data_IF_660242501227
#
_entry.id   IF_660242501227
#
_cell.length_a   1.000
_cell.length_b   1.000
_cell.length_c   1.000
_cell.angle_alpha   90.00
_cell.angle_beta   90.00
_cell.angle_gamma   90.00
#
_symmetry.space_group_name_H-M   'P 1'
#
loop_
_entity.id
_entity.type
_entity.pdbx_description
1 polymer ?
#
# COMPACT_ATOMS: atom_id res chain seq x y z
N UNK A 1 -1.24 -7.80 29.68
CA UNK A 1 -1.09 -7.86 28.70
C UNK A 1 -1.31 -9.25 27.77
N UNK A 2 -0.94 -10.11 28.16
CA UNK A 2 -1.15 -11.93 28.20
C UNK A 2 -2.78 -12.20 27.94
N UNK A 3 -3.26 -12.25 28.90
CA UNK A 3 -4.55 -12.82 29.61
C UNK A 3 -5.81 -12.12 28.41
N UNK A 4 -5.01 -10.29 28.78
CA UNK A 4 -6.01 -9.29 28.23
C UNK A 4 -6.20 -9.78 26.52
N UNK A 5 -4.93 -10.62 25.87
CA UNK A 5 -5.04 -10.62 24.82
C UNK A 5 -5.83 -12.06 24.39
N UNK A 6 -5.39 -13.28 25.00
CA UNK A 6 -6.16 -14.25 25.18
C UNK A 6 -7.18 -14.16 25.38
N UNK A 7 -7.88 -13.20 26.43
CA UNK A 7 -9.19 -12.71 26.39
C UNK A 7 -10.04 -12.54 24.76
N UNK A 8 -9.27 -11.72 24.17
CA UNK A 8 -9.85 -11.09 23.40
C UNK A 8 -10.09 -11.53 22.41
N UNK A 9 -8.85 -12.67 22.05
CA UNK A 9 -8.62 -13.61 21.43
C UNK A 9 -10.00 -14.41 21.01
N UNK A 10 -10.10 -15.29 23.08
CA UNK A 10 -11.07 -16.34 22.38
C UNK A 10 -12.79 -15.47 22.40
N UNK A 11 -12.78 -14.36 22.37
CA UNK A 11 -14.21 -13.72 22.75
C UNK A 11 -14.52 -13.46 21.18
N UNK A 12 -13.87 -13.70 20.15
CA UNK A 12 -14.03 -13.20 18.77
C UNK A 12 -13.63 -14.51 18.40
N UNK A 13 -14.50 -15.50 17.68
CA UNK A 13 -14.01 -16.77 16.59
C UNK A 13 -13.75 -16.48 15.72
N UNK A 14 -13.95 -15.80 14.72
CA UNK A 14 -13.58 -15.66 13.49
C UNK A 14 -12.67 -14.34 13.61
N UNK A 15 -12.73 -13.08 13.94
CA UNK A 15 -11.29 -11.86 13.52
C UNK A 15 -11.49 -11.23 15.02
N UNK A 16 -10.32 -11.57 15.80
CA UNK A 16 -10.24 -9.79 17.05
C UNK A 16 -10.26 -8.46 16.01
N UNK A 17 -11.08 -7.89 16.55
CA UNK A 17 -11.43 -6.64 16.23
C UNK A 17 -9.57 -5.78 16.54
N UNK A 18 -8.91 -4.75 15.44
CA UNK A 18 -7.50 -4.63 15.21
C UNK A 18 -7.34 -3.50 16.14
N UNK A 19 -8.78 -2.91 15.99
CA UNK A 19 -8.30 -1.87 17.12
C UNK A 19 -8.44 -2.27 18.69
N UNK A 20 -9.34 -2.68 19.31
CA UNK A 20 -9.10 -3.51 20.36
C UNK A 20 -7.84 -3.97 20.93
N UNK A 21 -7.40 -5.01 20.12
CA UNK A 21 -5.66 -5.85 19.92
C UNK A 21 -4.76 -4.60 19.78
N UNK A 22 -5.00 -3.59 19.31
CA UNK A 22 -3.86 -2.60 19.12
C UNK A 22 -3.88 -1.79 20.54
N UNK A 23 -5.23 -1.04 21.21
CA UNK A 23 -5.14 -0.89 22.07
C UNK A 23 -4.84 -1.52 23.04
N UNK A 24 -4.89 -2.82 23.16
CA UNK A 24 -5.11 -3.75 24.31
C UNK A 24 -3.41 -4.10 24.47
N UNK A 25 -2.58 -4.21 23.42
CA UNK A 25 -1.46 -4.27 23.43
C UNK A 25 -0.03 -3.05 23.86
N UNK A 26 -0.70 -2.39 23.59
CA UNK A 26 -0.54 -0.64 23.74
C UNK A 26 -0.44 -0.59 25.30
N UNK A 27 -1.82 -1.09 25.70
CA UNK A 27 -2.06 -0.69 27.19
C UNK A 27 -1.08 -1.70 28.11
N UNK A 28 -0.82 -2.47 27.52
CA UNK A 28 0.01 -3.84 28.60
C UNK A 28 0.83 -3.60 28.32
N UNK A 29 1.79 -2.81 27.12
CA UNK A 29 3.42 -2.39 27.21
C UNK A 29 3.30 -1.21 28.45
N UNK A 30 2.48 -0.22 28.45
CA UNK A 30 2.44 0.74 29.79
C UNK A 30 2.47 0.25 30.86
N UNK A 31 1.57 -0.84 31.01
CA UNK A 31 1.36 -1.58 32.06
C UNK A 31 2.69 -2.28 32.62
N UNK A 32 3.51 -2.75 32.32
CA UNK A 32 4.32 -3.87 32.22
C UNK A 32 5.64 -2.59 32.53
N UNK A 33 6.24 -1.52 31.75
CA UNK A 33 6.87 -0.53 32.42
C UNK A 33 7.01 0.69 32.43
N UNK A 34 6.80 0.66 33.68
CA UNK A 34 6.50 2.06 34.03
C UNK A 34 7.58 3.32 33.73
N UNK A 35 8.60 3.12 33.22
CA UNK A 35 9.48 4.39 32.36
C UNK A 35 8.80 4.61 31.14
N UNK A 36 8.45 3.25 31.00
CA UNK A 36 7.77 3.64 28.82
C UNK A 36 6.26 4.80 29.35
N UNK A 37 5.42 4.41 30.30
CA UNK A 37 4.13 5.26 30.84
C UNK A 37 4.72 6.21 31.12
N UNK A 38 5.61 6.47 32.22
CA UNK A 38 6.20 8.42 32.55
C UNK A 38 6.39 9.13 31.67
N UNK A 39 7.03 8.63 30.65
CA UNK A 39 7.49 9.27 28.74
C UNK A 39 6.62 9.46 28.20
N UNK A 40 5.36 7.98 28.31
CA UNK A 40 3.97 8.48 27.43
C UNK A 40 3.59 9.43 27.71
N UNK A 41 3.20 9.21 29.46
CA UNK A 41 2.44 10.47 29.66
C UNK A 41 2.89 11.56 29.37
N UNK A 42 4.25 12.00 30.52
CA UNK A 42 4.94 13.41 30.44
C UNK A 42 4.92 14.07 29.09
N UNK A 43 5.97 12.77 28.79
CA UNK A 43 7.16 13.65 27.14
C UNK A 43 6.03 13.34 26.23
N UNK A 44 5.19 12.07 25.81
CA UNK A 44 4.34 11.87 24.79
C UNK A 44 3.50 13.18 24.57
N UNK A 45 2.34 13.09 25.50
CA UNK A 45 0.88 13.16 25.63
C UNK A 45 0.86 14.44 26.40
N UNK A 46 2.25 14.86 27.03
CA UNK A 46 2.02 16.00 27.82
C UNK A 46 1.13 16.33 28.96
N UNK A 47 1.05 15.24 29.12
CA UNK A 47 -0.03 15.08 31.10
C UNK A 47 0.55 16.13 31.86
N UNK A 48 0.13 16.41 33.20
CA UNK A 48 0.92 17.26 34.38
C UNK A 48 1.42 15.65 35.02
N UNK A 49 2.63 16.05 35.82
CA UNK A 49 2.84 14.96 36.81
C UNK A 49 2.10 14.72 37.81
N UNK A 50 2.14 13.60 37.23
CA UNK A 50 1.46 12.19 38.44
C UNK A 50 1.35 10.67 38.41
N UNK A 51 0.64 9.94 39.40
CA UNK A 51 0.95 8.35 39.27
C UNK A 51 0.36 7.87 38.46
N UNK A 52 0.59 7.55 37.00
CA UNK A 52 -0.80 7.14 36.22
C UNK A 52 -0.88 5.64 36.16
N UNK A 53 -2.40 5.51 36.90
CA UNK A 53 -2.65 4.28 36.23
C UNK A 53 -3.03 3.96 34.75
N UNK A 54 -2.76 2.72 34.37
CA UNK A 54 -3.18 2.43 33.11
C UNK A 54 -4.09 1.38 32.81
N UNK A 55 -6.09 1.62 32.53
CA UNK A 55 -6.81 1.08 32.29
C UNK A 55 -7.09 1.02 31.08
N UNK A 56 -8.15 -0.33 30.81
CA UNK A 56 -8.48 -0.26 29.33
C UNK A 56 -10.58 -0.37 29.62
N UNK A 57 -11.06 -0.15 28.47
CA UNK A 57 -12.14 -0.60 28.16
C UNK A 57 -13.30 0.01 29.73
N UNK A 58 -12.86 0.95 30.14
CA UNK A 58 -13.91 1.42 31.02
C UNK A 58 -14.64 1.95 30.73
N UNK A 59 -15.83 1.16 31.33
CA UNK A 59 -17.13 1.70 31.52
C UNK A 59 -17.95 2.69 32.77
N UNK A 60 -18.54 3.57 31.97
CA UNK A 60 -18.79 4.89 33.01
C UNK A 60 -20.39 5.04 32.47
N UNK A 61 -21.53 5.16 33.49
CA UNK A 61 -23.05 5.30 32.63
C UNK A 61 -23.40 6.96 33.11
N UNK A 62 -23.73 7.35 31.56
CA UNK A 62 -24.07 8.71 31.54
C UNK A 62 -25.54 9.08 32.27
N UNK A 63 -25.85 10.43 31.92
CA UNK A 63 -26.86 11.05 32.62
C UNK A 63 -27.81 11.18 31.39
N UNK A 64 -27.06 10.64 30.23
CA UNK A 64 -28.13 10.93 28.61
C UNK A 64 -28.54 9.68 28.56
N UNK A 65 -29.13 10.17 27.38
CA UNK A 65 -30.86 9.25 26.84
C UNK A 65 -29.98 8.08 26.05
N UNK A 66 -28.30 7.82 25.83
CA UNK A 66 -27.67 6.81 25.60
C UNK A 66 -26.31 6.49 26.77
N UNK A 67 -26.75 6.12 27.80
CA UNK A 67 -26.23 5.87 29.05
C UNK A 67 -24.77 5.37 28.93
N UNK A 68 -24.37 4.60 27.77
CA UNK A 68 -23.11 3.54 28.34
C UNK A 68 -21.77 4.26 27.00
N UNK A 69 -21.11 4.54 28.12
CA UNK A 69 -19.68 5.06 27.66
C UNK A 69 -18.62 4.22 27.82
N UNK A 70 -18.27 3.15 27.14
CA UNK A 70 -16.54 2.36 27.30
C UNK A 70 -15.56 3.15 26.81
N UNK A 71 -14.67 3.67 27.35
CA UNK A 71 -13.77 4.36 27.01
C UNK A 71 -12.21 2.94 26.81
N UNK A 72 -11.55 2.88 25.82
CA UNK A 72 -10.64 2.48 25.00
C UNK A 72 -9.55 2.39 26.08
N UNK A 73 -8.70 3.25 26.65
CA UNK A 73 -7.73 3.76 27.11
C UNK A 73 -8.05 4.62 28.03
N UNK A 74 -7.43 4.44 29.80
CA UNK A 74 -7.95 5.53 30.68
C UNK A 74 -6.45 5.83 31.35
N UNK A 75 -6.28 6.98 31.69
CA UNK A 75 -4.87 6.96 32.60
C UNK A 75 -4.78 7.75 33.24
N UNK A 76 -5.37 7.08 34.95
CA UNK A 76 -5.38 7.56 36.07
C UNK A 76 -4.75 8.23 36.94
N UNK A 77 -4.15 9.48 37.05
CA UNK A 77 -3.57 10.04 38.28
C UNK A 77 -4.53 10.67 39.18
N UNK A 78 -4.05 10.68 40.34
CA UNK A 78 -4.55 11.33 41.92
C UNK A 78 -5.06 12.76 41.02
N UNK A 79 -4.74 13.38 40.19
CA UNK A 79 -5.08 15.66 40.16
C UNK A 79 -5.38 14.86 38.98
N UNK A 80 -5.15 14.18 37.62
CA UNK A 80 -5.52 14.36 36.53
C UNK A 80 -6.16 12.86 35.93
N UNK A 81 -6.80 13.12 34.75
CA UNK A 81 -7.82 11.69 33.98
C UNK A 81 -7.09 12.10 32.83
N UNK A 82 -6.62 11.45 31.68
CA UNK A 82 -6.93 11.47 30.61
C UNK A 82 -7.62 9.76 29.96
N UNK A 83 -8.47 10.34 29.15
CA UNK A 83 -9.25 9.21 28.15
C UNK A 83 -8.19 9.39 26.81
N UNK A 84 -7.99 8.19 26.52
CA UNK A 84 -7.72 8.17 25.11
C UNK A 84 -8.54 6.78 24.00
N UNK A 85 -8.99 7.63 22.82
CA UNK A 85 -10.29 6.81 21.79
C UNK A 85 -8.80 6.32 21.08
N UNK A 86 -9.51 5.08 20.39
CA UNK A 86 -8.01 4.32 18.96
C UNK A 86 -8.76 4.26 18.30
N UNK A 87 -8.97 4.63 17.03
CA UNK A 87 -8.74 4.17 15.49
C UNK A 87 -8.14 3.45 14.63
N UNK A 88 -8.26 2.44 14.32
CA UNK A 88 -7.57 2.15 12.92
C UNK A 88 -8.47 1.95 11.70
N UNK A 89 -9.04 1.28 11.62
CA UNK A 89 -9.61 0.87 10.42
C UNK A 89 -11.09 1.91 10.15
N UNK A 90 -11.43 2.15 11.38
CA UNK A 90 -12.55 3.48 11.33
C UNK A 90 -12.78 4.64 11.52
N UNK A 91 -13.52 5.66 11.19
CA UNK A 91 -13.49 7.28 12.19
C UNK A 91 -14.89 7.10 13.27
N UNK A 92 -14.26 8.14 13.72
CA UNK A 92 -15.43 8.20 15.16
C UNK A 92 -16.64 7.54 15.09
N UNK A 93 -17.04 6.43 16.50
CA UNK A 93 -18.18 6.55 16.27
C UNK A 93 -19.15 7.72 16.67
N UNK A 94 -20.52 7.42 16.08
CA UNK A 94 -21.76 8.76 16.68
C UNK A 94 -21.84 9.42 17.91
N UNK A 95 -21.04 10.11 18.08
CA UNK A 95 -20.61 11.38 19.18
C UNK A 95 -19.92 10.79 20.19
N UNK A 96 -18.75 9.65 19.34
CA UNK A 96 -18.43 9.10 21.01
C UNK A 96 -17.17 10.03 21.64
N UNK A 97 -16.55 10.92 20.97
CA UNK A 97 -15.80 11.75 22.10
C UNK A 97 -16.85 12.99 22.42
N UNK A 98 -17.75 13.45 22.62
CA UNK A 98 -18.63 13.79 22.95
C UNK A 98 -19.10 12.99 24.16
N UNK A 99 -19.72 11.95 24.19
CA UNK A 99 -19.84 11.17 25.16
C UNK A 99 -18.56 10.94 26.06
N UNK A 100 -17.21 11.12 26.14
CA UNK A 100 -16.61 11.04 26.57
C UNK A 100 -16.37 12.54 27.30
N UNK A 101 -16.43 13.45 26.64
CA UNK A 101 -16.54 14.81 27.67
C UNK A 101 -17.51 15.01 28.18
N UNK A 102 -18.76 14.42 28.13
CA UNK A 102 -19.66 14.13 29.00
C UNK A 102 -19.08 13.41 30.47
N UNK A 103 -18.72 12.18 30.08
CA UNK A 103 -18.48 11.46 31.18
C UNK A 103 -17.19 12.09 31.83
N UNK A 104 -16.69 12.65 31.29
CA UNK A 104 -15.10 13.61 32.28
C UNK A 104 -15.52 14.77 32.76
N UNK A 105 -16.62 15.26 32.74
CA UNK A 105 -17.24 16.18 33.36
C UNK A 105 -18.29 16.22 34.74
N UNK A 106 -19.44 14.87 34.17
CA UNK A 106 -20.03 14.34 35.04
C UNK A 106 -19.12 13.27 36.33
N UNK A 107 -18.29 12.71 36.31
CA UNK A 107 -17.00 11.17 36.89
C UNK A 107 -16.02 12.15 37.67
N UNK A 108 -15.55 13.12 36.92
CA UNK A 108 -14.27 13.60 37.69
C UNK A 108 -14.01 15.11 37.40
N UNK A 109 -15.60 15.86 38.16
CA UNK A 109 -15.29 17.58 37.65
C UNK A 109 -14.03 18.23 38.58
N UNK A 110 -13.89 17.25 39.54
CA UNK A 110 -11.58 18.05 40.60
C UNK A 110 -11.24 17.41 39.95
N UNK A 111 -10.97 16.82 38.70
CA UNK A 111 -9.50 16.42 38.07
C UNK A 111 -9.00 17.34 36.97
N UNK A 112 -8.02 17.79 36.68
CA UNK A 112 -7.62 18.09 35.02
C UNK A 112 -7.50 17.06 34.27
N UNK A 113 -8.79 17.28 33.39
CA UNK A 113 -9.50 16.55 31.83
C UNK A 113 -8.44 16.63 30.73
N UNK A 114 -8.06 15.81 30.14
CA UNK A 114 -7.32 15.59 29.14
C UNK A 114 -8.35 14.26 28.28
N UNK A 115 -8.24 14.58 27.12
CA UNK A 115 -9.44 13.65 26.00
C UNK A 115 -8.26 13.71 24.87
N UNK A 116 -8.12 12.49 24.58
CA UNK A 116 -7.08 12.24 23.45
C UNK A 116 -7.57 11.40 22.18
N UNK A 117 -7.61 11.75 21.27
CA UNK A 117 -8.43 10.68 19.88
C UNK A 117 -6.49 10.59 19.06
N UNK A 118 -6.32 8.93 19.10
CA UNK A 118 -5.70 8.39 18.07
C UNK A 118 -5.70 7.85 16.65
N UNK A 119 -5.44 8.29 16.00
CA UNK A 119 -6.01 7.44 14.09
C UNK A 119 -5.10 6.87 13.64
N UNK A 120 -5.29 6.07 12.65
CA UNK A 120 -4.25 5.77 11.51
C UNK A 120 -4.25 6.32 10.75
N UNK A 121 -5.44 7.15 9.69
CA UNK A 121 -5.37 7.62 9.18
C UNK A 121 -5.70 9.67 9.34
N UNK A 122 -5.90 10.59 8.55
CA UNK A 122 -5.83 11.47 8.64
C UNK A 122 -7.93 12.06 9.25
N UNK A 123 -7.76 12.31 10.61
CA UNK A 123 -9.55 12.53 10.41
C UNK A 123 -9.62 13.68 11.60
N UNK A 124 -8.95 15.00 11.24
CA UNK A 124 -9.12 15.87 12.35
C UNK A 124 -10.28 16.04 12.44
N UNK A 125 -10.41 16.45 14.23
CA UNK A 125 -11.59 16.89 15.36
C UNK A 125 -10.88 17.94 15.50
N UNK A 126 -12.13 18.58 15.68
CA UNK A 126 -12.35 20.05 16.55
C UNK A 126 -13.28 19.71 18.20
N UNK A 127 -12.55 19.50 19.35
CA UNK A 127 -13.60 19.37 20.13
C UNK A 127 -13.06 20.77 21.01
N UNK A 128 -13.86 21.98 21.33
CA UNK A 128 -13.84 22.89 22.10
C UNK A 128 -15.30 22.71 23.31
N UNK A 129 -14.29 21.93 24.58
CA UNK A 129 -14.69 22.34 25.93
C UNK A 129 -13.89 22.85 26.92
N UNK A 130 -14.65 23.74 27.79
CA UNK A 130 -14.00 24.47 28.74
C UNK A 130 -13.69 23.45 29.74
N UNK A 131 -12.50 23.52 29.84
CA UNK A 131 -11.98 22.55 30.99
C UNK A 131 -11.60 21.44 30.31
N UNK A 132 -11.75 20.80 29.14
CA UNK A 132 -10.71 19.63 28.58
C UNK A 132 -9.80 20.00 27.99
N UNK A 133 -8.57 19.50 28.13
CA UNK A 133 -7.56 19.78 27.16
C UNK A 133 -7.59 18.42 25.97
N UNK A 134 -7.56 19.02 25.02
CA UNK A 134 -7.91 18.01 23.77
C UNK A 134 -6.73 18.07 23.00
N UNK A 135 -6.27 16.81 22.62
CA UNK A 135 -5.05 16.83 21.60
C UNK A 135 -5.34 15.48 20.64
N UNK A 136 -4.70 15.39 19.51
CA UNK A 136 -5.14 14.21 18.25
C UNK A 136 -3.42 14.29 18.01
N UNK A 137 -3.21 12.59 18.10
CA UNK A 137 -1.90 12.17 17.53
C UNK A 137 -2.52 10.65 16.37
N UNK A 138 -1.59 10.53 15.53
CA UNK A 138 -1.29 9.34 14.54
C UNK A 138 -0.55 8.12 15.26
N UNK A 139 -1.04 6.96 15.11
CA UNK A 139 -0.21 5.77 15.30
C UNK A 139 1.35 5.67 14.93
N UNK A 140 0.97 6.62 13.98
CA UNK A 140 2.39 6.94 13.57
C UNK A 140 3.44 7.49 14.52
N UNK A 141 3.34 8.11 14.96
CA UNK A 141 3.72 8.88 16.46
C UNK A 141 4.32 8.36 17.71
N UNK A 142 3.13 7.67 17.88
CA UNK A 142 3.02 6.63 18.67
C UNK A 142 4.42 5.13 18.60
N UNK A 143 4.28 4.89 17.12
CA UNK A 143 5.30 3.96 16.51
C UNK A 143 7.04 5.18 16.65
N UNK A 144 6.57 6.11 16.41
CA UNK A 144 7.94 6.89 16.57
C UNK A 144 8.35 7.07 17.56
N UNK A 145 7.52 7.24 18.25
CA UNK A 145 7.57 7.36 20.08
C UNK A 145 8.57 6.22 20.69
N UNK A 146 7.98 5.02 20.68
CA UNK A 146 8.13 3.36 20.95
C UNK A 146 9.54 3.19 20.03
N UNK A 147 10.05 3.88 19.23
CA UNK A 147 11.46 3.29 18.65
C UNK A 147 12.49 4.01 19.78
N UNK A 148 12.54 4.92 20.67
CA UNK A 148 13.37 4.92 21.78
C UNK A 148 13.72 3.68 22.77
N UNK A 149 12.88 2.87 22.75
CA UNK A 149 12.99 1.65 23.88
C UNK A 149 12.71 0.44 22.80
N UNK A 150 13.44 0.33 21.62
CA UNK A 150 13.11 -0.56 20.31
C UNK A 150 14.42 -1.36 21.69
N UNK A 151 15.34 -1.43 22.07
CA UNK A 151 16.06 -2.29 23.15
C UNK A 151 15.01 -3.39 23.08
N UNK A 152 13.95 -3.25 24.26
CA UNK A 152 12.57 -3.93 24.62
C UNK A 152 12.23 -5.10 23.47
N UNK A 153 12.13 -6.55 23.58
CA UNK A 153 11.67 -7.21 22.92
C UNK A 153 10.22 -7.08 22.33
N UNK A 154 9.23 -6.79 23.72
CA UNK A 154 8.21 -6.80 23.33
C UNK A 154 7.65 -5.41 23.20
N UNK A 155 8.23 -4.36 23.33
CA UNK A 155 8.27 -3.24 22.20
C UNK A 155 8.35 -3.40 21.14
N UNK A 156 9.99 -4.00 20.23
CA UNK A 156 9.83 -4.17 19.30
C UNK A 156 9.14 -5.14 18.28
N UNK A 157 8.26 -6.09 18.94
CA UNK A 157 7.45 -7.06 18.48
C UNK A 157 6.10 -5.96 18.25
N UNK A 158 5.95 -5.11 19.20
CA UNK A 158 4.93 -4.16 18.99
C UNK A 158 5.06 -3.33 17.46
N UNK A 159 6.02 -2.79 17.79
CA UNK A 159 6.87 -1.93 16.56
C UNK A 159 6.45 -2.61 14.93
N UNK A 160 6.96 -4.02 14.90
CA UNK A 160 6.40 -4.97 14.08
C UNK A 160 5.43 -4.60 13.39
N UNK A 161 4.28 -5.45 14.44
CA UNK A 161 3.11 -5.40 14.48
C UNK A 161 2.31 -4.40 13.85
N UNK A 162 3.05 -2.58 14.56
CA UNK A 162 2.31 -1.19 13.79
C UNK A 162 3.08 -1.13 12.18
N UNK A 163 4.06 -1.83 12.24
CA UNK A 163 4.46 -1.71 10.27
C UNK A 163 3.74 -2.31 9.62
N UNK A 164 3.63 -4.11 10.22
CA UNK A 164 2.64 -4.87 9.25
C UNK A 164 1.30 -4.35 8.85
N UNK A 165 0.81 -3.71 10.06
CA UNK A 165 -0.58 -3.15 9.49
C UNK A 165 -0.25 -1.47 9.41
N UNK A 166 0.60 -1.32 8.49
CA UNK A 166 0.93 0.17 7.92
C UNK A 166 0.28 1.20 8.86
N UNK A 167 0.17 1.18 10.13
CA UNK A 167 0.74 2.25 11.58
C UNK A 167 1.74 2.84 11.88
N UNK A 168 2.49 2.17 11.28
CA UNK A 168 3.99 2.75 11.75
C UNK A 168 4.73 3.73 10.35
N UNK A 169 4.05 3.98 9.03
CA UNK A 169 4.03 4.80 8.51
C UNK A 169 4.26 6.36 8.48
N UNK A 170 5.06 7.03 8.37
CA UNK A 170 4.98 8.63 8.10
C UNK A 170 5.10 8.79 6.80
N UNK A 171 3.90 9.14 6.38
CA UNK A 171 3.31 9.94 4.69
C UNK A 171 3.91 11.24 4.91
N UNK A 172 4.13 12.17 5.81
CA UNK A 172 4.53 13.52 5.61
C UNK A 172 5.65 13.57 4.16
N UNK A 173 4.91 14.39 3.34
CA UNK A 173 5.69 14.61 1.87
C UNK A 173 6.97 15.58 2.33
N UNK A 174 7.96 15.25 2.40
CA UNK A 174 9.27 15.71 2.36
C UNK A 174 9.96 15.86 1.21
N UNK A 175 11.00 17.03 1.13
CA UNK A 175 11.59 17.55 0.38
C UNK A 175 11.83 16.65 -1.06
N UNK A 176 12.92 15.44 -0.18
CA UNK A 176 13.04 14.11 -1.28
C UNK A 176 11.93 13.48 -2.03
N UNK A 177 10.46 13.05 -1.64
CA UNK A 177 9.70 12.99 -2.15
C UNK A 177 9.39 14.15 -3.65
N UNK A 178 9.68 15.41 -3.42
CA UNK A 178 9.25 16.35 -4.28
C UNK A 178 10.55 16.18 -5.51
N UNK A 179 11.58 16.23 -4.84
CA UNK A 179 12.70 15.57 -5.96
C UNK A 179 12.70 14.44 -6.95
N UNK A 180 12.03 13.42 -6.43
CA UNK A 180 11.83 11.99 -6.50
C UNK A 180 10.51 11.93 -7.39
N UNK A 181 9.51 12.74 -7.28
CA UNK A 181 8.49 13.12 -8.05
C UNK A 181 8.89 14.16 -9.54
N UNK A 182 9.47 14.83 -9.54
CA UNK A 182 10.14 15.54 -10.50
C UNK A 182 10.65 14.68 -10.96
N UNK A 183 11.61 14.09 -10.63
CA UNK A 183 12.82 12.35 -11.74
C UNK A 183 11.63 11.79 -12.41
N UNK A 184 10.78 11.10 -11.18
CA UNK A 184 9.82 9.71 -11.45
C UNK A 184 9.20 10.95 -13.47
N UNK A 185 8.76 12.08 -13.46
CA UNK A 185 8.18 12.50 -14.37
C UNK A 185 8.90 12.82 -15.68
N UNK A 186 10.20 13.29 -15.34
CA UNK A 186 10.82 13.14 -16.37
C UNK A 186 11.31 11.77 -16.86
N UNK A 187 11.44 10.88 -16.26
CA UNK A 187 12.04 9.11 -16.12
C UNK A 187 10.86 8.73 -17.27
N UNK A 188 9.55 9.20 -17.01
CA UNK A 188 8.62 8.75 -17.65
C UNK A 188 8.37 9.58 -18.94
N UNK A 189 8.46 10.86 -19.19
CA UNK A 189 8.75 11.21 -20.52
C UNK A 189 9.36 11.04 -21.25
N UNK A 190 10.75 10.42 -20.59
CA UNK A 190 11.88 10.07 -21.57
C UNK A 190 11.68 8.49 -22.01
N UNK A 191 11.00 7.44 -21.37
CA UNK A 191 10.34 6.43 -21.49
C UNK A 191 9.21 6.61 -22.84
N UNK A 192 8.23 6.95 -22.50
CA UNK A 192 6.80 7.01 -23.59
C UNK A 192 7.65 8.22 -24.85
N UNK A 193 8.41 8.50 -24.98
CA UNK A 193 9.60 9.17 -25.61
C UNK A 193 9.65 7.74 -26.84
N UNK A 194 10.68 7.17 -26.25
CA UNK A 194 11.32 5.79 -26.82
C UNK A 194 10.42 4.74 -27.51
N UNK A 195 9.19 4.27 -26.32
CA UNK A 195 7.95 3.57 -27.07
C UNK A 195 7.32 4.51 -28.21
N UNK A 196 6.30 5.91 -28.36
CA UNK A 196 5.98 6.34 -29.59
C UNK A 196 7.45 6.84 -30.64
N UNK A 197 8.19 6.70 -30.59
CA UNK A 197 9.60 6.61 -31.78
C UNK A 197 9.66 4.97 -32.09
N UNK A 198 8.96 3.98 -31.42
CA UNK A 198 8.98 2.79 -32.46
C UNK A 198 7.86 2.19 -32.64
N UNK A 199 6.48 2.87 -32.28
CA UNK A 199 5.27 2.78 -32.44
C UNK A 199 4.77 2.37 -33.82
N UNK A 200 5.13 2.82 -34.91
CA UNK A 200 5.07 3.12 -36.18
C UNK A 200 5.34 1.74 -36.74
N UNK A 201 6.44 1.20 -36.53
CA UNK A 201 7.07 0.04 -36.92
C UNK A 201 6.47 -0.74 -36.18
N UNK A 202 5.84 -0.89 -35.29
CA UNK A 202 4.75 -1.80 -34.36
C UNK A 202 3.64 -1.88 -34.80
N UNK A 203 3.26 -0.46 -35.14
CA UNK A 203 1.68 -0.85 -36.05
C UNK A 203 1.97 -1.17 -37.27
N UNK A 204 2.83 -0.67 -37.75
CA UNK A 204 3.19 -1.93 -39.35
C UNK A 204 2.70 -3.07 -39.42
N UNK A 205 3.52 -4.13 -38.81
CA UNK A 205 3.61 -5.38 -38.68
C UNK A 205 1.96 -5.57 -37.61
N UNK A 206 1.93 -5.24 -36.61
CA UNK A 206 0.80 -5.83 -35.62
C UNK A 206 -0.52 -5.16 -35.75
N UNK A 207 -0.57 -3.95 -36.30
CA UNK A 207 -1.68 -3.41 -36.29
C UNK A 207 -2.12 -2.02 -35.10
N UNK A 208 -3.24 -1.35 -35.26
CA UNK A 208 -3.44 -0.66 -34.34
C UNK A 208 -4.78 -0.93 -33.30
N UNK A 209 -4.51 -0.12 -32.46
CA UNK A 209 -5.24 -0.58 -30.74
C UNK A 209 -6.22 0.92 -30.89
N UNK A 210 -7.12 1.07 -30.44
CA UNK A 210 -7.84 2.31 -29.28
C UNK A 210 -6.71 2.53 -28.29
N UNK A 211 -6.03 3.39 -28.55
CA UNK A 211 -5.28 3.81 -26.91
C UNK A 211 -6.10 4.61 -26.22
N UNK A 212 -6.04 4.08 -25.14
CA UNK A 212 -6.43 4.89 -24.46
C UNK A 212 -5.67 5.53 -22.89
N UNK A 213 -5.47 6.92 -22.63
CA UNK A 213 -4.76 7.75 -21.96
C UNK A 213 -3.93 7.09 -20.77
N UNK A 214 -5.11 6.31 -20.33
CA UNK A 214 -5.15 6.07 -18.93
C UNK A 214 -4.54 4.36 -18.56
N UNK A 215 -3.87 4.05 -19.90
CA UNK A 215 -3.31 2.64 -19.99
C UNK A 215 -2.11 2.74 -19.36
N UNK A 216 -0.85 3.89 -19.47
CA UNK A 216 0.41 3.38 -18.80
C UNK A 216 0.47 3.66 -17.05
N UNK A 217 -0.45 4.48 -16.66
CA UNK A 217 -0.50 4.99 -15.40
C UNK A 217 -0.58 3.16 -14.72
N UNK A 218 -2.14 2.56 -14.99
CA UNK A 218 -2.24 1.46 -14.65
C UNK A 218 -0.95 0.54 -14.47
N UNK A 219 -0.49 0.27 -16.18
CA UNK A 219 1.27 -0.37 -16.15
C UNK A 219 1.69 0.16 -15.39
N UNK A 220 1.97 1.18 -15.18
CA UNK A 220 3.61 1.50 -13.71
C UNK A 220 2.66 0.95 -12.50
N UNK A 221 1.75 1.43 -12.09
CA UNK A 221 0.65 0.86 -10.45
C UNK A 221 0.77 -0.65 -10.55
N UNK A 222 1.04 -1.30 -11.44
CA UNK A 222 -0.01 -3.10 -11.02
C UNK A 222 1.70 -3.56 -11.56
N UNK A 223 2.61 -3.15 -12.56
CA UNK A 223 3.23 -3.96 -13.53
C UNK A 223 4.63 -3.39 -13.68
N UNK A 224 4.83 -2.20 -12.85
CA UNK A 224 6.21 -1.29 -12.58
C UNK A 224 7.26 -1.43 -14.29
N UNK A 225 5.95 -0.79 -15.30
CA UNK A 225 6.41 -0.32 -16.69
C UNK A 225 5.62 -0.05 -17.90
N UNK A 226 5.93 0.69 -18.57
CA UNK A 226 5.53 1.29 -19.83
C UNK A 226 5.44 0.26 -20.86
N UNK A 227 4.34 0.24 -21.77
CA UNK A 227 4.70 -0.53 -22.82
C UNK A 227 3.14 -0.25 -23.55
N UNK A 228 3.32 -0.34 -25.05
CA UNK A 228 2.91 -0.56 -26.13
C UNK A 228 2.06 -1.95 -26.64
N UNK A 229 0.80 -2.00 -26.36
CA UNK A 229 0.19 -3.06 -26.90
C UNK A 229 -1.12 -3.22 -27.89
N UNK A 230 -1.08 -4.39 -28.38
CA UNK A 230 -2.22 -5.07 -29.37
C UNK A 230 -2.90 -6.44 -28.64
N UNK A 231 -3.94 -6.73 -28.46
CA UNK A 231 -5.02 -7.28 -27.80
C UNK A 231 -5.47 -8.00 -29.51
N UNK A 232 -5.93 -9.44 -28.61
CA UNK A 232 -6.73 -10.23 -29.88
C UNK A 232 -5.86 -10.60 -31.26
N UNK A 233 -4.30 -11.04 -30.83
CA UNK A 233 -3.82 -11.49 -31.59
C UNK A 233 -3.41 -12.64 -31.94
N UNK A 234 -4.35 -13.74 -31.59
CA UNK A 234 -5.15 -14.78 -32.73
C UNK A 234 -6.63 -14.36 -32.31
N UNK A 235 -7.05 -15.45 -33.71
CA UNK A 235 -8.00 -15.25 -33.86
C UNK A 235 -8.85 -16.19 -32.76
N UNK A 236 -9.93 -15.86 -31.93
CA UNK A 236 -10.80 -16.46 -30.58
C UNK A 236 -12.02 -16.89 -30.68
N UNK A 237 -12.87 -17.39 -30.43
CA UNK A 237 -14.30 -17.79 -30.20
C UNK A 237 -14.43 -17.48 -28.90
N UNK A 238 -13.91 -17.76 -27.93
CA UNK A 238 -14.10 -17.33 -26.78
C UNK A 238 -13.93 -16.25 -26.05
N UNK A 239 -12.99 -15.49 -26.58
CA UNK A 239 -12.63 -13.44 -26.55
C UNK A 239 -11.88 -13.90 -25.34
N UNK A 240 -11.08 -15.01 -25.45
CA UNK A 240 -9.50 -14.84 -24.36
C UNK A 240 -8.82 -14.33 -24.74
N UNK A 241 -8.05 -13.95 -23.66
CA UNK A 241 -6.64 -13.01 -23.72
C UNK A 241 -5.54 -14.11 -24.97
N UNK A 242 -5.12 -13.02 -25.85
CA UNK A 242 -4.37 -12.44 -26.74
C UNK A 242 -3.52 -11.62 -26.59
N UNK A 243 -2.08 -11.63 -26.79
CA UNK A 243 -1.52 -10.06 -26.47
C UNK A 243 -0.10 -9.95 -27.20
N UNK A 244 0.17 -8.91 -28.02
CA UNK A 244 1.57 -8.78 -28.34
C UNK A 244 1.41 -7.54 -27.38
N UNK A 245 3.28 -7.34 -27.44
CA UNK A 245 3.15 -5.78 -26.68
C UNK A 245 4.57 -5.77 -26.81
N UNK A 246 5.67 -4.52 -26.64
CA UNK A 246 6.50 -4.03 -26.16
C UNK A 246 6.69 -2.77 -25.06
N UNK A 247 8.14 -2.80 -24.52
CA UNK A 247 7.76 -1.76 -23.59
C UNK A 247 9.52 -1.82 -23.10
N UNK A 248 9.33 -0.77 -21.86
CA UNK A 248 10.29 -0.61 -20.51
C UNK A 248 10.07 -1.06 -19.19
N UNK A 249 10.57 -2.16 -18.48
CA UNK A 249 10.16 -2.45 -17.39
C UNK A 249 11.14 -1.87 -16.04
N UNK A 250 10.78 -1.09 -15.49
CA UNK A 250 11.49 -0.14 -14.64
C UNK A 250 11.91 -1.16 -13.51
N UNK A 251 11.81 -1.81 -12.70
CA UNK A 251 12.54 -3.17 -11.56
C UNK A 251 13.89 -3.57 -12.22
N UNK A 252 13.87 -3.81 -13.55
CA UNK A 252 15.25 -4.12 -13.93
C UNK A 252 15.72 -3.38 -15.17
N UNK A 253 15.26 -2.58 -15.45
CA UNK A 253 15.73 -1.18 -16.83
C UNK A 253 16.25 -2.52 -18.05
N UNK A 254 14.75 -2.98 -18.49
CA UNK A 254 14.71 -4.02 -19.45
C UNK A 254 13.91 -3.28 -20.45
N UNK A 255 13.87 -3.15 -21.65
CA UNK A 255 13.27 -3.32 -22.92
C UNK A 255 13.31 -4.83 -23.25
N UNK A 256 11.41 -4.87 -24.01
CA UNK A 256 11.28 -6.37 -23.68
C UNK A 256 10.22 -6.05 -24.90
N UNK A 257 10.26 -7.15 -25.67
CA UNK A 257 8.83 -7.70 -27.31
C UNK A 257 8.10 -8.69 -26.44
N UNK A 258 7.46 -9.12 -26.75
CA UNK A 258 6.80 -10.36 -26.39
C UNK A 258 5.34 -10.64 -27.16
N UNK A 259 4.71 -11.95 -26.78
CA UNK A 259 3.64 -12.50 -27.28
C UNK A 259 3.45 -13.42 -26.21
N UNK A 260 1.90 -13.14 -25.90
CA UNK A 260 1.08 -13.44 -24.72
C UNK A 260 -0.17 -14.33 -25.07
N UNK A 261 -0.50 -15.81 -24.80
CA UNK A 261 -1.42 -16.46 -24.51
C UNK A 261 -2.11 -16.73 -23.15
N UNK A 262 -3.45 -16.45 -23.15
CA UNK A 262 -3.95 -16.74 -21.72
C UNK A 262 -4.07 -18.64 -21.47
N UNK A 263 -3.62 -18.84 -20.31
CA UNK A 263 -3.94 -20.52 -20.21
C UNK A 263 -5.64 -20.78 -20.55
N UNK A 264 -6.67 -20.18 -20.28
CA UNK A 264 -8.15 -20.09 -20.95
C UNK A 264 -8.13 -20.07 -22.25
N UNK A 265 -7.22 -19.70 -22.83
CA UNK A 265 -7.30 -19.54 -24.64
C UNK A 265 -7.86 -20.59 -25.27
N UNK A 266 -8.56 -20.64 -26.10
CA UNK A 266 -8.95 -22.43 -26.79
C UNK A 266 -7.40 -22.62 -27.97
N UNK A 267 -6.45 -21.63 -27.96
CA UNK A 267 -5.35 -22.23 -28.38
C UNK A 267 -4.46 -22.04 -27.43
N UNK A 268 -4.08 -22.06 -26.78
CA UNK A 268 -3.24 -21.91 -25.31
C UNK A 268 -2.08 -23.49 -25.32
N UNK A 269 -2.81 -24.57 -25.31
CA UNK A 269 -2.06 -25.66 -25.66
C UNK A 269 -1.04 -25.95 -26.93
N UNK A 270 -1.54 -25.43 -28.03
CA UNK A 270 -1.21 -24.99 -29.36
C UNK A 270 0.13 -24.40 -29.39
N UNK A 271 -0.34 -23.28 -28.84
CA UNK A 271 0.71 -22.20 -28.06
C UNK A 271 1.95 -22.61 -27.40
N UNK A 272 2.15 -23.21 -26.52
CA UNK A 272 3.05 -23.60 -25.57
C UNK A 272 3.49 -24.69 -26.43
N UNK A 273 3.11 -25.90 -27.66
CA UNK A 273 4.22 -26.33 -27.95
C UNK A 273 4.82 -26.07 -29.33
N UNK A 274 4.93 -24.71 -29.41
CA UNK A 274 5.54 -23.75 -29.98
C UNK A 274 7.04 -24.31 -30.18
N UNK A 275 7.75 -24.76 -31.20
CA UNK A 275 8.87 -25.34 -31.10
C UNK A 275 9.67 -23.52 -30.47
N UNK A 276 11.08 -23.59 -29.48
CA UNK A 276 11.23 -22.65 -28.74
C UNK A 276 12.51 -22.34 -29.93
N UNK A 277 12.37 -21.04 -30.74
CA UNK A 277 13.13 -20.20 -30.87
C UNK A 277 14.44 -20.28 -29.85
N UNK A 278 15.57 -20.39 -29.76
CA UNK A 278 16.64 -20.04 -28.92
C UNK A 278 16.68 -18.78 -28.89
N UNK A 279 16.24 -17.90 -29.17
CA UNK A 279 15.99 -15.84 -28.83
C UNK A 279 15.16 -15.68 -27.94
N UNK A 280 14.17 -16.59 -28.35
CA UNK A 280 12.76 -16.18 -27.41
C UNK A 280 12.93 -17.06 -26.10
N UNK A 281 13.21 -16.26 -24.80
CA UNK A 281 12.65 -16.79 -23.14
C UNK A 281 11.43 -17.26 -23.22
N UNK A 282 10.63 -18.71 -23.10
CA UNK A 282 9.59 -18.96 -22.65
C UNK A 282 9.47 -18.77 -21.24
N UNK A 283 8.11 -17.87 -20.82
CA UNK A 283 7.96 -18.06 -19.52
C UNK A 283 6.48 -18.13 -19.03
N UNK A 284 6.27 -18.90 -17.97
CA UNK A 284 5.19 -19.09 -18.04
C UNK A 284 4.54 -17.96 -16.72
N UNK A 285 3.55 -17.55 -16.35
CA UNK A 285 2.67 -16.63 -15.58
C UNK A 285 0.94 -17.39 -14.87
N UNK A 286 0.66 -17.15 -13.93
CA UNK A 286 -0.23 -17.24 -13.61
C UNK A 286 -1.52 -17.23 -14.89
N UNK A 287 -1.48 -16.15 -15.02
CA UNK A 287 -2.74 -15.74 -16.35
C UNK A 287 -2.03 -16.44 -17.71
N UNK A 288 -0.77 -17.11 -17.83
CA UNK A 288 -0.68 -17.45 -19.50
C UNK A 288 0.77 -17.77 -19.57
N UNK A 289 1.14 -17.71 -20.49
CA UNK A 289 2.53 -18.12 -21.11
C UNK A 289 3.11 -17.32 -22.07
N UNK A 290 4.42 -16.61 -22.26
CA UNK A 290 5.11 -15.30 -22.88
C UNK A 290 6.23 -16.31 -23.50
N UNK A 291 5.84 -15.79 -24.90
CA UNK A 291 7.40 -15.89 -25.59
C UNK A 291 7.88 -14.38 -25.77
N UNK A 292 9.16 -13.90 -24.82
CA UNK A 292 9.80 -13.16 -24.86
C UNK A 292 10.40 -12.72 -25.24
N UNK A 293 11.53 -11.27 -25.99
CA UNK A 293 12.79 -10.96 -26.50
C UNK A 293 13.28 -9.55 -25.27
N UNK A 294 14.37 -9.77 -25.08
CA UNK A 294 14.56 -8.68 -23.57
C UNK A 294 16.08 -8.02 -23.92
N UNK A 295 16.17 -6.78 -23.78
CA UNK A 295 17.83 -6.04 -23.89
C UNK A 295 17.81 -5.14 -22.47
N UNK A 296 18.70 -4.91 -22.21
CA UNK A 296 19.16 -4.29 -20.88
C UNK A 296 19.53 -3.15 -21.10
N UNK A 297 18.30 -1.89 -20.75
CA UNK A 297 18.38 -0.98 -21.22
C UNK A 297 19.67 0.42 -20.94
N UNK A 298 20.76 -0.52 -19.43
CA UNK A 298 21.49 -0.35 -19.22
C UNK A 298 22.84 -0.25 -20.50
N UNK A 299 22.57 -0.86 -21.63
CA UNK A 299 23.98 -0.96 -22.93
C UNK A 299 23.62 0.82 -23.59
N UNK A 300 22.26 1.35 -23.29
CA UNK A 300 22.92 2.90 -24.18
C UNK A 300 22.81 3.94 -22.84
N UNK A 301 23.12 3.72 -22.19
CA UNK A 301 23.89 4.58 -20.80
C UNK A 301 24.82 5.25 -21.51
N UNK A 302 24.52 6.92 -21.24
CA UNK A 302 25.54 7.96 -22.22
C UNK A 302 26.08 7.90 -23.53
N UNK A 303 25.28 7.37 -24.50
CA UNK A 303 25.21 7.43 -25.83
C UNK A 303 24.57 7.96 -26.25
N UNK A 304 25.56 9.10 -27.45
CA UNK A 304 24.87 10.16 -28.08
C UNK A 304 23.74 9.63 -29.05
N UNK A 305 23.83 8.56 -29.59
CA UNK A 305 22.85 8.03 -30.06
C UNK A 305 21.70 6.90 -29.65
N UNK A 306 21.18 7.00 -28.35
CA UNK A 306 20.80 6.14 -27.50
C UNK A 306 19.23 5.88 -28.29
N UNK A 307 18.98 7.15 -28.26
CA UNK A 307 17.31 7.22 -29.22
C UNK A 307 17.27 6.13 -30.20
N UNK A 308 18.63 5.93 -31.17
CA UNK A 308 18.63 5.40 -32.12
C UNK A 308 18.55 4.18 -32.38
N UNK A 309 19.60 3.65 -31.14
CA UNK A 309 19.86 2.20 -30.77
C UNK A 309 18.73 1.62 -30.46
N UNK A 310 18.08 2.36 -29.22
CA UNK A 310 16.69 1.67 -29.19
C UNK A 310 15.73 1.71 -30.01
N UNK A 311 15.78 2.26 -30.85
CA UNK A 311 14.20 2.35 -31.86
C UNK A 311 14.93 0.90 -32.83
N UNK A 312 16.20 0.67 -32.93
CA UNK A 312 16.59 -0.26 -33.55
C UNK A 312 16.82 -1.58 -33.13
N UNK A 313 16.48 -1.36 -32.13
CA UNK A 313 16.56 -2.32 -31.19
C UNK A 313 15.09 -3.42 -31.44
N UNK A 314 14.16 -1.98 -31.11
CA UNK A 314 12.72 -2.44 -31.13
C UNK A 314 12.34 -3.06 -32.44
N UNK A 315 12.93 -2.05 -33.40
CA UNK A 315 12.39 -2.79 -35.25
C UNK A 315 12.72 -3.76 -34.48
N UNK A 316 14.15 -4.82 -34.67
CA UNK A 316 14.58 -6.06 -34.58
C UNK A 316 14.35 -6.70 -34.17
N UNK A 317 13.20 -6.41 -32.85
CA UNK A 317 12.87 -7.16 -31.89
C UNK A 317 11.25 -7.70 -32.26
N UNK A 318 10.64 -6.52 -33.37
CA UNK A 318 9.17 -6.68 -33.86
C UNK A 318 9.51 -7.43 -35.26
N UNK A 319 11.04 -7.61 -36.11
CA UNK A 319 11.10 -8.38 -37.10
C UNK A 319 11.39 -10.01 -36.66
N UNK A 320 11.64 -9.83 -35.54
CA UNK A 320 12.10 -11.36 -34.90
C UNK A 320 11.08 -11.93 -34.56
N UNK A 321 9.87 -11.43 -33.61
CA UNK A 321 8.79 -11.59 -33.45
C UNK A 321 7.59 -11.79 -34.35
N UNK A 322 7.28 -10.86 -35.68
CA UNK A 322 7.00 -11.45 -37.05
C UNK A 322 7.28 -12.84 -37.37
N UNK A 323 8.49 -13.04 -37.36
CA UNK A 323 9.19 -14.35 -38.12
C UNK A 323 8.67 -15.49 -37.58
N UNK A 324 8.52 -14.96 -36.10
CA UNK A 324 8.23 -16.78 -35.16
C UNK A 324 7.11 -16.91 -35.62
N UNK A 325 6.20 -15.69 -35.41
CA UNK A 325 4.41 -15.69 -35.61
C UNK A 325 4.34 -16.41 -37.19
N UNK A 326 5.11 -16.07 -37.74
CA UNK A 326 4.94 -16.69 -39.49
C UNK A 326 5.13 -17.95 -39.75
N UNK A 327 6.13 -18.65 -39.31
CA UNK A 327 7.02 -19.26 -39.49
C UNK A 327 5.41 -20.18 -38.43
N UNK A 328 4.72 -19.96 -37.37
CA UNK A 328 4.08 -20.49 -36.61
C UNK A 328 2.91 -20.34 -37.04
N UNK A 329 2.37 -21.08 -38.49
CA UNK A 329 0.85 -21.14 -39.24
C UNK A 329 0.06 -22.07 -38.62
N UNK A 330 0.37 -23.03 -37.83
CA UNK A 330 -1.04 -23.73 -37.02
C UNK A 330 -1.92 -23.20 -35.93
N UNK A 331 -1.53 -21.90 -35.65
CA UNK A 331 -2.15 -20.56 -34.86
C UNK A 331 -2.90 -19.47 -35.94
N UNK A 332 -4.04 -19.35 -35.39
CA UNK A 332 -5.07 -18.73 -36.30
C UNK A 332 -4.29 -17.04 -36.07
N UNK A 333 -3.20 -16.79 -36.26
CA UNK A 333 -2.85 -15.29 -35.94
C UNK A 333 -4.16 -14.24 -37.38
N UNK A 334 -4.44 -13.51 -36.31
CA UNK A 334 -4.69 -12.07 -36.69
C UNK A 334 -3.61 -11.24 -37.78
N UNK A 335 -2.55 -11.12 -37.97
CA UNK A 335 -1.98 -10.14 -38.54
C UNK A 335 -0.83 -11.11 -39.66
N UNK A 336 -1.35 -12.17 -40.03
CA UNK A 336 -0.51 -12.66 -41.37
C UNK A 336 -1.58 -12.75 -41.78
N UNK A 337 -1.85 -12.25 -43.14
CA UNK A 337 -2.37 -12.32 -44.37
C UNK A 337 -2.39 -14.02 -44.85
#
# INVERSE_FOLDING_TARGET
>A
MFNSLFNLYRKHTYKTPLEDYTTEALAGLLQMFPGITNEFCAGFLKLPEDNYEVLTQQHFVLSSDDPNCIIDLVLAGKNTICFVEHKVESGEGKNQLLKYTIALNEHFAKKVKHLRYCTKYADPKSLSDEGIVYAQFRWYEVAKFLQAFDNNPLVKSFLEFLKNNKMAQDNTIKSDNLIAMESMRKTIEIIEFHIENSKPEFVRKFGKVKYNKNFNWDQIRNHNRIVYSVEDVLKSKTGKLSEILYGIKFENLKMITRVLVAKEHEHFTTFIDLDNSPEFKKIEYDIGTVFQLEEDLGRFLNNQNADKEIQDWFTGSFEKLYDFISQNKRLPWRFIK
#
